data_IF_719232496117
#
_entry.id   IF_719232496117
#
_cell.length_a   1.000
_cell.length_b   1.000
_cell.length_c   1.000
_cell.angle_alpha   90.00
_cell.angle_beta   90.00
_cell.angle_gamma   90.00
#
_symmetry.space_group_name_H-M   'P 1'
#
loop_
_entity.id
_entity.type
_entity.pdbx_description
1 polymer ?
#
# COMPACT_ATOMS: atom_id res chain seq x y z
N UNK A 1 -7.09 -1.78 -20.92
CA UNK A 1 -7.63 -1.11 -19.47
C UNK A 1 -8.71 -1.37 -19.68
N UNK A 2 -9.81 -2.36 -19.44
CA UNK A 2 -10.89 -2.12 -18.62
C UNK A 2 -11.40 -0.67 -18.32
N UNK A 3 -12.48 -0.05 -18.70
CA UNK A 3 -12.74 0.94 -17.72
C UNK A 3 -12.92 0.18 -16.51
N UNK A 4 -12.34 1.04 -15.51
CA UNK A 4 -12.89 0.42 -13.79
C UNK A 4 -14.39 0.58 -13.58
N UNK A 5 -14.66 -0.77 -13.93
CA UNK A 5 -16.14 -1.13 -13.77
C UNK A 5 -16.53 -0.65 -12.51
N UNK A 6 -17.56 0.08 -12.00
CA UNK A 6 -17.79 0.39 -10.77
C UNK A 6 -18.06 -1.49 -9.93
N UNK A 7 -16.92 -1.63 -9.51
CA UNK A 7 -17.41 -2.82 -9.00
C UNK A 7 -18.55 -2.64 -7.94
N UNK A 8 -19.61 -3.74 -8.36
CA UNK A 8 -20.42 -4.26 -7.49
C UNK A 8 -20.27 -4.36 -6.13
N UNK A 9 -19.54 -3.49 -5.07
CA UNK A 9 -19.82 -4.09 -3.79
C UNK A 9 -20.27 -5.31 -3.55
N UNK A 10 -19.68 -6.08 -2.81
CA UNK A 10 -20.05 -7.49 -2.27
C UNK A 10 -21.22 -6.88 -1.24
N UNK A 11 -21.37 -5.93 -0.59
CA UNK A 11 -22.22 -5.51 -0.18
C UNK A 11 -23.74 -4.29 -0.43
N UNK A 12 -23.26 -4.06 -2.23
CA UNK A 12 -23.63 -3.04 -2.67
C UNK A 12 -25.11 -2.70 -3.20
N UNK A 13 -26.03 -3.30 -2.12
CA UNK A 13 -27.39 -2.58 -2.23
C UNK A 13 -27.68 -3.49 -0.76
N UNK A 14 -27.30 -4.09 0.05
CA UNK A 14 -27.91 -4.54 1.29
C UNK A 14 -27.63 -3.48 2.49
N UNK A 15 -26.11 -3.03 2.32
CA UNK A 15 -26.03 -2.44 3.55
C UNK A 15 -26.38 -1.16 4.00
N UNK A 16 -27.53 -0.36 2.99
CA UNK A 16 -28.42 0.73 3.34
C UNK A 16 -29.84 0.16 4.01
N UNK A 17 -29.76 -1.25 3.16
CA UNK A 17 -31.26 -2.10 3.86
C UNK A 17 -30.85 -2.52 5.40
N UNK A 18 -29.78 -3.42 5.52
CA UNK A 18 -29.64 -3.65 6.84
C UNK A 18 -29.10 -2.32 8.67
N UNK A 19 -28.69 -1.29 7.33
CA UNK A 19 -28.48 0.17 8.05
C UNK A 19 -30.58 0.44 9.01
N UNK A 20 -31.00 0.80 7.77
CA UNK A 20 -32.19 1.02 8.06
C UNK A 20 -32.88 0.26 9.06
N UNK A 21 -33.13 -0.99 8.71
CA UNK A 21 -33.71 -2.01 9.47
C UNK A 21 -33.12 -1.99 10.79
N UNK A 22 -32.17 -1.85 11.30
CA UNK A 22 -31.18 -1.79 12.63
C UNK A 22 -31.61 -0.66 13.06
N UNK A 23 -31.37 0.80 12.46
CA UNK A 23 -32.23 2.06 13.37
C UNK A 23 -33.27 1.65 13.24
N UNK A 24 -34.63 0.97 12.61
CA UNK A 24 -36.23 1.22 12.65
C UNK A 24 -35.87 0.12 14.16
N UNK A 25 -34.95 -1.26 14.44
CA UNK A 25 -35.20 -2.06 15.66
C UNK A 25 -34.79 -1.56 16.75
N UNK A 26 -33.87 -0.60 16.52
CA UNK A 26 -33.32 0.29 18.28
C UNK A 26 -33.85 1.05 18.40
N UNK A 27 -34.94 1.71 17.39
CA UNK A 27 -36.25 2.95 17.53
C UNK A 27 -36.91 2.63 18.31
N UNK A 28 -37.98 0.89 17.93
CA UNK A 28 -38.50 0.84 18.29
C UNK A 28 -38.00 -0.20 20.13
N UNK A 29 -37.10 -0.53 20.24
CA UNK A 29 -36.63 -1.26 21.30
C UNK A 29 -36.48 0.06 22.61
N UNK A 30 -36.45 1.06 22.18
CA UNK A 30 -36.12 2.22 22.91
C UNK A 30 -37.16 2.44 23.57
N UNK A 31 -38.70 2.71 22.59
CA UNK A 31 -40.03 3.36 22.51
C UNK A 31 -40.26 2.07 23.48
N UNK A 32 -39.98 0.77 23.13
CA UNK A 32 -40.64 -0.12 24.27
C UNK A 32 -40.38 0.39 26.31
N UNK A 33 -38.87 0.54 25.86
CA UNK A 33 -37.85 0.84 27.56
C UNK A 33 -39.02 2.30 27.95
N UNK A 34 -39.08 3.31 26.95
CA UNK A 34 -39.38 4.03 27.81
C UNK A 34 -40.90 4.06 28.06
N UNK A 35 -41.43 3.46 27.43
CA UNK A 35 -43.43 2.98 27.56
C UNK A 35 -43.95 2.04 28.88
N UNK A 36 -42.87 1.28 28.84
CA UNK A 36 -42.46 0.35 30.70
C UNK A 36 -41.98 0.73 31.39
N UNK A 37 -41.62 1.74 31.67
CA UNK A 37 -41.18 2.67 33.20
C UNK A 37 -39.88 2.36 33.80
N UNK A 38 -39.30 1.85 33.00
CA UNK A 38 -37.73 1.10 33.19
C UNK A 38 -36.98 2.60 34.00
N UNK A 39 -36.96 2.61 35.42
CA UNK A 39 -35.89 3.61 35.22
C UNK A 39 -34.83 3.70 36.14
N UNK A 40 -33.77 4.81 36.18
CA UNK A 40 -32.52 4.54 36.92
C UNK A 40 -31.43 4.10 35.53
N UNK A 41 -30.58 3.31 36.14
CA UNK A 41 -29.42 2.65 35.80
C UNK A 41 -30.03 2.10 34.39
N UNK A 42 -31.23 0.76 34.35
CA UNK A 42 -31.72 -0.02 33.15
C UNK A 42 -32.03 1.63 31.87
N UNK A 43 -32.42 2.42 32.40
CA UNK A 43 -32.68 3.01 31.08
C UNK A 43 -31.46 3.34 30.62
N UNK A 44 -30.59 4.16 31.82
CA UNK A 44 -29.36 4.85 30.73
C UNK A 44 -28.39 3.69 30.18
N UNK A 45 -28.51 2.55 30.43
CA UNK A 45 -27.69 0.89 29.63
C UNK A 45 -28.24 1.25 28.13
N UNK A 46 -29.96 1.27 28.47
CA UNK A 46 -30.43 1.07 27.10
C UNK A 46 -30.42 2.47 25.90
N UNK A 47 -30.39 3.31 26.44
CA UNK A 47 -30.22 4.80 25.84
C UNK A 47 -28.54 4.76 25.67
N UNK A 48 -27.50 4.22 26.27
CA UNK A 48 -26.33 4.50 25.80
C UNK A 48 -26.05 3.05 24.82
N UNK A 49 -26.67 1.92 24.76
CA UNK A 49 -27.06 0.65 23.58
C UNK A 49 -27.46 1.45 22.03
N UNK A 50 -28.32 2.32 22.37
CA UNK A 50 -29.26 2.44 21.21
C UNK A 50 -28.00 3.60 20.63
N UNK A 51 -27.19 4.36 21.17
CA UNK A 51 -26.55 5.52 20.87
C UNK A 51 -25.59 4.35 20.00
N UNK A 52 -24.95 3.72 21.02
CA UNK A 52 -23.51 2.69 20.05
C UNK A 52 -23.71 1.81 18.41
N UNK A 53 -25.65 1.36 18.43
CA UNK A 53 -25.99 0.81 17.84
C UNK A 53 -26.45 2.00 16.33
N UNK A 54 -26.33 3.66 16.67
CA UNK A 54 -26.56 4.37 15.59
C UNK A 54 -24.80 4.51 15.28
N UNK A 55 -24.15 4.99 16.25
CA UNK A 55 -22.44 4.83 15.85
C UNK A 55 -22.25 4.08 14.96
N UNK A 56 -22.49 2.55 15.23
CA UNK A 56 -22.21 1.62 14.13
C UNK A 56 -22.74 1.39 13.19
N UNK A 57 -24.12 2.25 12.79
CA UNK A 57 -24.50 2.39 11.54
C UNK A 57 -23.83 3.72 10.96
N UNK A 58 -23.95 4.59 11.54
CA UNK A 58 -22.67 5.69 11.01
C UNK A 58 -21.39 4.93 10.18
N UNK A 59 -20.85 3.91 11.45
CA UNK A 59 -19.33 3.55 11.00
C UNK A 59 -19.61 2.53 9.30
N UNK A 60 -20.74 1.93 9.16
CA UNK A 60 -21.46 1.02 8.54
C UNK A 60 -21.58 1.27 6.84
N UNK A 61 -22.08 2.80 7.17
CA UNK A 61 -22.34 3.96 6.24
C UNK A 61 -21.26 4.47 5.49
N UNK A 62 -20.06 5.05 6.43
CA UNK A 62 -18.62 5.30 5.96
C UNK A 62 -18.10 4.48 5.31
N UNK A 63 -18.07 3.36 5.56
CA UNK A 63 -17.21 2.31 5.13
C UNK A 63 -18.15 2.19 3.42
N UNK A 64 -19.55 1.95 3.51
CA UNK A 64 -19.51 1.70 2.31
C UNK A 64 -19.80 2.82 1.42
N UNK A 65 -19.04 4.19 1.73
CA UNK A 65 -18.45 4.99 1.18
C UNK A 65 -17.62 4.93 0.77
N UNK A 66 -16.47 4.68 1.18
CA UNK A 66 -14.92 4.02 0.98
C UNK A 66 -14.89 3.44 0.43
N UNK A 67 -15.38 1.60 0.45
CA UNK A 67 -15.16 0.88 -0.02
C UNK A 67 -15.35 0.74 -1.27
N UNK A 68 -16.19 1.65 -1.91
CA UNK A 68 -16.24 1.92 -3.90
C UNK A 68 -14.59 2.04 -3.88
N UNK A 69 -13.63 2.86 -3.18
CA UNK A 69 -12.57 3.04 -3.43
C UNK A 69 -11.43 2.01 -3.17
N UNK A 70 -11.58 1.07 -2.29
CA UNK A 70 -10.48 0.21 -1.77
C UNK A 70 -11.01 -1.10 -1.75
N UNK A 71 -10.19 -2.36 -1.79
CA UNK A 71 -10.08 -3.73 -2.31
C UNK A 71 -11.13 -4.31 -1.07
N UNK A 72 -11.69 -5.53 -2.01
CA UNK A 72 -13.02 -6.42 -1.16
C UNK A 72 -12.43 -6.62 0.17
N UNK A 73 -10.93 -6.86 0.51
CA UNK A 73 -10.56 -7.62 1.19
C UNK A 73 -11.22 -6.56 2.61
N UNK A 74 -10.79 -5.24 2.44
CA UNK A 74 -10.86 -4.16 3.15
C UNK A 74 -12.00 -3.72 4.12
N UNK A 75 -13.39 -3.80 2.92
CA UNK A 75 -14.37 -3.87 3.21
C UNK A 75 -14.90 -5.40 4.06
N UNK A 76 -14.69 -6.39 4.11
CA UNK A 76 -14.68 -7.49 4.93
C UNK A 76 -13.74 -7.61 6.76
N UNK A 77 -12.89 -6.82 6.13
CA UNK A 77 -12.15 -6.31 7.81
C UNK A 77 -12.62 -5.29 8.29
N UNK A 78 -12.83 -4.20 7.46
CA UNK A 78 -13.37 -3.10 8.39
C UNK A 78 -15.12 -3.68 8.97
N UNK A 79 -15.82 -4.30 8.46
CA UNK A 79 -17.03 -4.78 8.56
C UNK A 79 -16.84 -5.83 9.97
N UNK A 80 -15.81 -7.03 10.37
CA UNK A 80 -15.38 -7.50 11.04
C UNK A 80 -14.79 -6.70 12.25
N UNK A 81 -14.52 -5.86 12.27
CA UNK A 81 -13.58 -4.89 13.10
C UNK A 81 -14.60 -3.63 14.02
N UNK A 82 -15.78 -3.39 13.04
CA UNK A 82 -16.75 -2.69 13.64
C UNK A 82 -17.87 -3.39 14.22
N UNK A 83 -18.18 -4.92 13.72
CA UNK A 83 -19.34 -5.93 14.65
C UNK A 83 -18.40 -6.42 15.86
N UNK A 84 -17.17 -6.57 15.89
CA UNK A 84 -16.56 -6.80 17.07
C UNK A 84 -16.49 -5.49 18.24
N UNK A 85 -16.17 -4.04 17.71
CA UNK A 85 -16.02 -3.13 18.45
C UNK A 85 -17.36 -3.15 18.97
N UNK A 86 -18.38 -2.95 18.47
CA UNK A 86 -20.25 -2.86 18.68
C UNK A 86 -20.18 -3.81 20.13
N UNK A 87 -20.05 -5.66 19.53
CA UNK A 87 -20.00 -6.31 20.37
C UNK A 87 -19.50 -6.01 21.52
N UNK A 88 -17.98 -5.56 21.93
CA UNK A 88 -17.17 -5.16 22.46
C UNK A 88 -17.73 -3.91 23.75
N UNK A 89 -18.45 -2.80 22.70
CA UNK A 89 -19.07 -1.78 23.24
C UNK A 89 -20.29 -2.60 24.19
N UNK A 90 -21.23 -2.88 23.44
CA UNK A 90 -22.21 -3.40 23.83
C UNK A 90 -21.94 -4.39 25.62
N UNK A 91 -21.00 -5.20 25.23
CA UNK A 91 -20.45 -5.86 26.53
C UNK A 91 -20.19 -4.74 27.63
N UNK A 92 -19.37 -3.87 27.24
CA UNK A 92 -18.73 -2.58 28.75
C UNK A 92 -20.26 -1.95 28.95
N UNK A 93 -21.41 -1.84 28.12
CA UNK A 93 -22.47 -1.11 28.96
C UNK A 93 -22.95 -1.97 29.85
N UNK A 94 -23.07 -2.91 29.91
CA UNK A 94 -24.05 -4.24 30.51
C UNK A 94 -23.61 -5.05 31.58
N UNK A 95 -21.87 -4.99 31.62
CA UNK A 95 -20.81 -5.64 32.04
C UNK A 95 -20.03 -4.88 33.36
N UNK A 96 -20.34 -3.16 32.90
CA UNK A 96 -19.55 -2.34 33.71
C UNK A 96 -20.64 -1.82 34.75
N UNK A 97 -19.98 -1.54 36.28
CA UNK A 97 -20.79 -0.43 36.68
C UNK A 97 -21.20 1.12 35.74
N UNK A 98 -22.66 0.96 36.29
CA UNK A 98 -23.38 1.84 35.99
C UNK A 98 -23.48 3.63 36.19
N UNK A 99 -22.43 4.79 35.64
CA UNK A 99 -22.74 5.62 36.26
C UNK A 99 -22.35 7.07 35.14
N UNK A 100 -23.20 7.67 35.15
CA UNK A 100 -23.78 8.47 33.91
C UNK A 100 -22.12 9.52 33.53
N UNK A 101 -21.09 9.32 34.66
CA UNK A 101 -19.67 10.44 34.28
C UNK A 101 -18.82 8.85 33.68
N UNK A 102 -18.91 8.12 34.34
CA UNK A 102 -18.05 6.64 33.88
C UNK A 102 -18.78 6.52 31.90
N UNK A 103 -19.66 6.71 32.16
CA UNK A 103 -20.23 6.06 30.52
C UNK A 103 -20.29 7.52 29.81
N UNK A 104 -19.84 8.55 30.16
CA UNK A 104 -19.45 9.45 29.18
C UNK A 104 -17.79 9.41 28.71
N UNK A 105 -17.59 9.25 29.73
CA UNK A 105 -15.96 8.91 29.57
C UNK A 105 -15.54 7.97 29.19
N UNK A 106 -16.49 6.76 29.07
CA UNK A 106 -16.30 5.51 28.26
C UNK A 106 -16.67 5.63 27.00
N UNK A 107 -17.39 6.32 26.23
CA UNK A 107 -17.78 6.95 25.34
C UNK A 107 -16.74 7.65 24.32
N UNK A 108 -16.22 8.89 24.72
CA UNK A 108 -15.06 9.29 24.16
C UNK A 108 -13.83 8.52 23.97
N UNK A 109 -13.60 7.42 25.17
CA UNK A 109 -12.43 6.73 25.17
C UNK A 109 -12.72 5.55 24.10
N UNK A 110 -13.75 4.93 23.72
CA UNK A 110 -14.50 4.66 22.72
C UNK A 110 -14.53 4.83 21.69
N UNK A 111 -14.99 6.20 21.36
CA UNK A 111 -14.49 7.20 19.77
C UNK A 111 -13.29 6.99 19.87
N UNK A 112 -12.23 7.11 21.08
CA UNK A 112 -10.30 6.95 20.34
C UNK A 112 -10.42 5.85 20.06
N UNK A 113 -10.95 4.70 20.76
CA UNK A 113 -10.47 3.42 20.22
C UNK A 113 -10.97 2.61 18.76
N UNK A 114 -12.19 3.08 18.40
CA UNK A 114 -12.68 3.65 17.42
C UNK A 114 -11.84 3.67 16.05
N UNK A 115 -11.37 5.01 16.14
CA UNK A 115 -10.05 5.78 15.53
C UNK A 115 -8.58 5.20 15.53
N UNK A 116 -8.15 4.65 16.50
CA UNK A 116 -7.44 3.97 16.94
C UNK A 116 -7.35 2.85 15.62
N UNK A 117 -8.66 1.83 15.92
CA UNK A 117 -8.32 0.43 15.22
C UNK A 117 -8.61 0.76 13.87
N UNK A 118 -9.28 2.05 13.08
CA UNK A 118 -9.32 2.65 11.63
C UNK A 118 -8.02 3.13 11.60
N UNK A 119 -7.59 3.80 12.19
CA UNK A 119 -6.04 4.25 11.91
C UNK A 119 -5.41 2.78 11.61
N UNK A 120 -5.75 1.80 12.53
CA UNK A 120 -4.54 0.35 12.17
C UNK A 120 -5.14 0.06 11.30
N UNK A 121 -6.04 -0.15 10.77
CA UNK A 121 -6.51 -1.29 9.66
C UNK A 121 -6.16 -0.02 8.43
N UNK A 122 -6.02 1.22 8.20
CA UNK A 122 -5.35 1.88 7.03
C UNK A 122 -3.68 1.76 7.23
N UNK A 123 -3.12 1.90 8.01
CA UNK A 123 -1.90 1.68 8.12
C UNK A 123 -1.50 -0.15 7.91
N UNK A 124 -2.38 -1.09 7.59
CA UNK A 124 -2.18 -2.18 7.25
C UNK A 124 -2.25 -2.52 6.04
N UNK A 125 -3.51 -1.51 5.49
CA UNK A 125 -3.47 -1.49 3.72
C UNK A 125 -2.18 -0.49 2.94
N UNK A 126 -1.92 0.55 4.22
CA UNK A 126 -0.54 1.55 3.42
C UNK A 126 1.08 0.45 3.36
N UNK A 127 0.64 -0.55 4.60
CA UNK A 127 2.02 -1.31 4.52
C UNK A 127 1.65 -2.49 3.22
N UNK A 128 0.59 -2.73 3.08
CA UNK A 128 0.39 -3.74 1.96
C UNK A 128 0.95 -2.64 0.47
N UNK A 129 0.50 -1.71 -0.15
CA UNK A 129 0.48 -0.95 -1.01
C UNK A 129 2.38 -0.98 -1.12
N UNK A 130 2.70 -0.46 -0.30
CA UNK A 130 4.42 -0.15 0.04
C UNK A 130 4.83 -1.93 -0.41
N UNK A 131 4.57 -3.05 0.61
CA UNK A 131 4.54 -4.77 0.14
C UNK A 131 4.82 -4.71 -0.94
N UNK A 132 3.62 -4.41 -2.05
CA UNK A 132 3.32 -5.35 -3.28
C UNK A 132 4.21 -4.04 -4.40
N UNK A 133 4.91 -3.49 -3.72
CA UNK A 133 5.79 -2.46 -4.91
C UNK A 133 7.48 -2.94 -4.65
N UNK A 134 7.20 -3.65 -3.90
CA UNK A 134 8.70 -3.84 -3.58
C UNK A 134 8.96 -5.16 -3.04
N UNK A 135 8.35 -6.71 -3.56
CA UNK A 135 7.90 -7.91 -3.59
C UNK A 135 9.77 -8.53 -3.32
N UNK A 136 9.47 -9.16 -2.08
CA UNK A 136 10.73 -10.15 -1.67
C UNK A 136 10.54 -11.01 -0.89
N UNK A 137 11.81 -11.43 -0.78
CA UNK A 137 11.79 -13.07 0.65
C UNK A 137 11.81 -12.32 1.48
N UNK A 138 12.92 -11.51 2.01
CA UNK A 138 12.73 -10.41 3.42
C UNK A 138 11.74 -9.30 3.58
N UNK A 139 11.32 -8.95 3.05
CA UNK A 139 10.20 -8.05 2.84
C UNK A 139 9.07 -8.30 3.12
N UNK A 140 8.57 -9.91 2.33
CA UNK A 140 7.48 -10.58 2.40
C UNK A 140 7.39 -10.97 4.19
N UNK A 141 8.83 -11.30 4.89
CA UNK A 141 8.70 -11.92 6.10
C UNK A 141 8.44 -10.41 6.91
N UNK A 142 9.21 -9.26 6.86
CA UNK A 142 9.52 -8.04 7.36
C UNK A 142 7.26 -7.74 7.59
N UNK A 143 6.91 -7.72 5.96
CA UNK A 143 5.67 -7.56 6.07
C UNK A 143 4.37 -7.97 6.96
N UNK A 144 4.44 -9.75 6.87
CA UNK A 144 3.78 -10.23 7.60
C UNK A 144 3.88 -9.85 9.13
N UNK A 145 4.87 -9.80 9.68
CA UNK A 145 5.43 -9.62 10.97
C UNK A 145 4.89 -8.21 11.58
N UNK A 146 4.82 -7.33 10.64
CA UNK A 146 3.89 -5.80 10.79
C UNK A 146 2.77 -6.25 11.03
N UNK A 147 2.20 -6.73 9.81
CA UNK A 147 0.78 -6.70 9.88
C UNK A 147 0.14 -7.73 11.31
N UNK A 148 1.01 -8.41 11.67
CA UNK A 148 0.26 -9.38 12.76
C UNK A 148 0.38 -8.24 14.07
N UNK A 149 1.85 -7.89 14.52
CA UNK A 149 1.81 -6.91 15.15
C UNK A 149 0.80 -5.86 15.19
N UNK A 150 0.44 -5.05 14.30
CA UNK A 150 -0.64 -3.85 14.10
C UNK A 150 -1.97 -4.62 14.57
N UNK A 151 -2.32 -5.81 13.94
CA UNK A 151 -3.57 -6.48 14.43
C UNK A 151 -3.54 -6.91 15.75
N UNK A 152 -2.61 -7.28 16.53
CA UNK A 152 -2.26 -7.47 17.75
C UNK A 152 -2.27 -6.21 18.69
N UNK A 153 -2.06 -5.29 18.40
CA UNK A 153 -1.96 -3.68 18.79
C UNK A 153 -3.17 -3.55 18.70
N UNK A 154 -4.19 -3.39 17.72
CA UNK A 154 -5.28 -3.26 17.59
C UNK A 154 -6.16 -3.68 18.09
N UNK A 155 -6.10 -5.03 18.65
CA UNK A 155 -6.81 -6.15 19.50
C UNK A 155 -6.49 -5.52 21.09
N UNK A 156 -5.14 -5.50 21.43
CA UNK A 156 -4.86 -5.47 22.80
C UNK A 156 -5.24 -4.03 23.05
N UNK A 157 -5.17 -2.57 22.22
CA UNK A 157 -5.62 -1.43 23.19
C UNK A 157 -7.41 -1.56 22.98
N UNK A 158 -8.19 -2.51 22.20
CA UNK A 158 -9.32 -2.36 22.77
C UNK A 158 -9.98 -3.11 23.86
N UNK A 159 -9.03 -4.14 24.21
CA UNK A 159 -9.28 -5.11 25.27
C UNK A 159 -9.45 -4.33 26.75
N UNK A 160 -10.85 -4.05 27.47
CA UNK A 160 -10.99 -3.20 28.54
C UNK A 160 -9.67 -4.38 29.37
N UNK A 161 -8.63 -3.22 30.15
CA UNK A 161 -7.69 -3.93 30.78
C UNK A 161 -8.49 -4.83 31.73
N UNK A 162 -7.21 -6.15 31.85
CA UNK A 162 -8.37 -7.31 32.63
C UNK A 162 -7.78 -6.83 34.22
N UNK A 163 -8.48 -6.37 35.42
CA UNK A 163 -8.39 -5.92 36.36
C UNK A 163 -8.62 -7.29 37.20
N UNK A 164 -8.85 -8.70 36.55
CA UNK A 164 -9.64 -9.52 37.17
C UNK A 164 -9.06 -10.94 36.52
N UNK A 165 -7.83 -10.92 35.71
CA UNK A 165 -7.04 -12.12 35.01
C UNK A 165 -5.70 -12.20 36.53
N UNK A 166 -5.28 -11.94 36.95
CA UNK A 166 -4.13 -12.01 37.75
C UNK A 166 -3.39 -10.74 37.80
N UNK A 167 -2.64 -10.75 39.21
CA UNK A 167 -1.60 -10.05 39.72
C UNK A 167 -0.56 -9.72 38.95
N UNK A 168 -0.18 -10.84 38.44
CA UNK A 168 0.83 -10.92 37.02
C UNK A 168 0.40 -9.87 35.88
N UNK A 169 -0.45 -9.22 35.44
CA UNK A 169 -1.03 -8.77 34.16
C UNK A 169 -1.73 -7.23 34.92
N UNK A 170 -0.39 -6.39 35.60
CA UNK A 170 -0.74 -4.81 36.32
C UNK A 170 -0.92 -4.33 34.48
N UNK A 171 -1.02 -2.98 34.95
CA UNK A 171 -1.52 -2.32 34.18
C UNK A 171 0.19 -1.85 33.19
N UNK A 172 0.91 -1.38 34.19
CA UNK A 172 2.70 -1.30 33.44
C UNK A 172 3.10 -2.49 33.11
N UNK A 173 2.66 -3.49 33.18
CA UNK A 173 3.00 -5.00 32.40
C UNK A 173 2.50 -4.55 31.04
N UNK A 174 1.44 -4.40 31.04
CA UNK A 174 0.42 -4.54 30.24
C UNK A 174 0.83 -3.98 28.69
N UNK A 175 1.18 -1.90 29.47
CA UNK A 175 1.53 -0.97 28.75
C UNK A 175 2.83 -1.67 28.01
N UNK A 176 3.93 -2.19 28.99
CA UNK A 176 5.43 -2.74 28.07
C UNK A 176 5.37 -3.37 27.42
N UNK A 177 3.73 -4.45 27.06
CA UNK A 177 4.07 -5.40 25.97
C UNK A 177 3.34 -4.78 24.83
N UNK A 178 2.53 -3.98 25.31
CA UNK A 178 1.74 -3.20 23.94
C UNK A 178 3.00 -2.41 23.20
N UNK A 179 3.68 -1.84 23.92
CA UNK A 179 5.01 -0.99 23.62
C UNK A 179 6.36 -1.49 23.11
N UNK A 180 6.54 -2.93 23.78
CA UNK A 180 7.32 -3.69 22.80
C UNK A 180 6.72 -4.07 21.07
N UNK A 181 5.64 -4.26 21.23
CA UNK A 181 4.95 -4.79 20.06
C UNK A 181 5.40 -3.86 19.25
N UNK A 182 4.53 -2.71 19.25
CA UNK A 182 4.91 -1.42 18.75
C UNK A 182 5.92 -0.98 18.25
N UNK A 183 7.22 -0.61 19.04
CA UNK A 183 8.85 -1.37 18.34
C UNK A 183 8.64 -2.10 17.17
N UNK A 184 8.55 -3.62 17.39
CA UNK A 184 8.54 -3.99 16.20
C UNK A 184 7.10 -3.76 15.32
N UNK A 185 6.62 -3.39 15.24
CA UNK A 185 5.63 -2.73 14.07
C UNK A 185 6.26 -1.76 13.86
N UNK A 186 6.75 -0.71 14.19
CA UNK A 186 7.27 0.31 13.68
C UNK A 186 8.45 -0.15 12.75
N UNK A 187 9.71 -0.51 13.64
CA UNK A 187 10.87 -1.47 12.78
C UNK A 187 10.12 -2.08 11.55
N UNK A 188 9.60 -2.85 11.71
CA UNK A 188 8.98 -3.51 10.72
C UNK A 188 8.18 -2.86 9.51
N UNK A 189 7.58 -1.97 9.41
CA UNK A 189 7.85 -1.06 8.92
C UNK A 189 8.42 0.01 7.76
N UNK A 190 8.67 0.46 8.78
CA UNK A 190 10.38 0.62 7.98
C UNK A 190 11.33 0.64 7.27
N UNK A 191 11.12 -0.98 7.73
CA UNK A 191 12.37 -1.92 6.79
C UNK A 191 12.10 -2.30 5.37
N UNK A 192 10.34 -2.27 5.58
CA UNK A 192 9.94 -2.75 4.09
C UNK A 192 10.43 -2.20 2.82
N UNK A 193 10.05 -0.69 3.04
CA UNK A 193 10.26 0.79 1.71
C UNK A 193 12.14 0.83 2.06
N UNK A 194 13.39 0.85 2.95
CA UNK A 194 14.65 0.73 3.00
C UNK A 194 15.10 -0.68 2.59
N UNK A 195 14.53 -1.92 2.65
CA UNK A 195 14.83 -2.91 1.49
C UNK A 195 14.19 -2.75 0.54
N UNK A 196 13.44 -2.43 0.29
CA UNK A 196 13.58 -2.05 -1.07
C UNK A 196 13.86 -1.05 -1.93
N UNK A 197 14.15 0.15 -1.16
CA UNK A 197 15.40 1.01 -2.48
C UNK A 197 17.00 0.31 -2.03
N UNK A 198 17.01 -0.67 -1.00
CA UNK A 198 18.43 -0.88 -1.66
C UNK A 198 18.31 -1.89 -2.06
N UNK A 199 17.52 -3.01 -2.34
CA UNK A 199 17.73 -3.94 -3.24
C UNK A 199 17.56 -3.60 -5.31
N UNK A 200 16.41 -2.32 -4.91
CA UNK A 200 16.62 -2.21 -6.56
C UNK A 200 18.18 -1.11 -6.74
N UNK A 201 18.65 -0.43 -5.80
CA UNK A 201 19.84 -0.04 -6.56
C UNK A 201 20.96 -1.00 -6.68
N UNK A 202 21.13 -2.20 -6.10
CA UNK A 202 21.74 -3.21 -6.44
C UNK A 202 21.24 -3.63 -7.88
N UNK A 203 20.18 -4.20 -7.76
CA UNK A 203 19.68 -4.83 -9.35
C UNK A 203 19.89 -3.65 -10.47
N UNK A 204 19.82 -2.37 -9.93
CA UNK A 204 20.23 -1.51 -11.20
C UNK A 204 22.06 -1.31 -11.76
N UNK A 205 22.31 -1.55 -10.27
CA UNK A 205 24.28 -1.97 -10.48
C UNK A 205 24.63 -3.14 -11.65
N UNK A 206 23.88 -4.03 -10.94
CA UNK A 206 24.08 -5.32 -11.58
C UNK A 206 23.52 -5.48 -13.39
N UNK A 207 22.24 -4.80 -13.45
CA UNK A 207 21.89 -4.43 -15.05
C UNK A 207 22.68 -3.67 -15.48
N UNK A 208 23.98 -3.23 -15.15
CA UNK A 208 24.74 -1.88 -15.72
C UNK A 208 26.40 -2.93 -15.79
N UNK A 209 25.99 -3.92 -14.81
CA UNK A 209 27.40 -4.79 -15.44
C UNK A 209 26.76 -6.07 -16.36
N UNK A 210 27.14 -5.31 -17.56
CA UNK A 210 27.07 -5.80 -18.91
C UNK A 210 27.69 -7.28 -18.78
N UNK A 211 26.99 -8.43 -18.94
CA UNK A 211 27.32 -9.83 -19.34
C UNK A 211 28.71 -9.65 -20.51
N UNK A 212 29.80 -9.88 -19.77
CA UNK A 212 30.86 -10.16 -20.56
C UNK A 212 30.64 -11.39 -21.62
N UNK A 213 30.24 -10.71 -23.25
CA UNK A 213 30.25 -11.48 -24.33
C UNK A 213 31.89 -10.87 -24.51
N UNK A 214 31.97 -11.89 -24.47
CA UNK A 214 33.94 -12.04 -24.75
C UNK A 214 33.68 -11.60 -25.79
N UNK A 215 34.80 -10.07 -25.96
CA UNK A 215 34.69 -9.77 -27.27
C UNK A 215 35.44 -10.48 -28.45
N UNK A 216 34.27 -11.19 -29.20
CA UNK A 216 34.80 -12.04 -30.33
C UNK A 216 34.95 -10.87 -31.14
N UNK A 217 36.23 -10.36 -31.50
CA UNK A 217 36.23 -9.83 -32.75
C UNK A 217 35.34 -9.48 -34.01
N UNK A 218 34.50 -8.75 -33.71
CA UNK A 218 34.05 -7.57 -34.95
C UNK A 218 35.01 -6.66 -35.48
N UNK A 219 35.63 -7.23 -36.32
CA UNK A 219 36.61 -5.95 -36.52
C UNK A 219 35.90 -4.63 -37.61
N UNK A 220 36.21 -3.83 -37.86
CA UNK A 220 35.07 -2.67 -38.37
C UNK A 220 35.03 -3.34 -39.91
N UNK A 221 33.88 -3.74 -40.20
CA UNK A 221 33.43 -4.23 -41.74
C UNK A 221 33.32 -2.88 -42.57
N UNK A 222 34.27 -2.51 -43.00
CA UNK A 222 33.83 -1.15 -44.15
C UNK A 222 32.80 -1.79 -45.05
N UNK A 223 32.47 -1.05 -45.60
CA UNK A 223 31.24 -0.79 -46.50
C UNK A 223 31.53 -1.31 -48.08
N UNK A 224 30.86 -2.20 -48.71
CA UNK A 224 31.48 -2.60 -49.76
C UNK A 224 30.02 -2.26 -50.97
N UNK A 225 29.98 -0.87 -51.48
CA UNK A 225 29.09 -0.39 -52.35
C UNK A 225 28.58 -1.98 -53.31
N UNK A 226 27.73 -1.80 -54.01
CA UNK A 226 26.89 -2.93 -54.97
C UNK A 226 27.54 -2.68 -56.39
N UNK A 227 27.78 -3.93 -56.94
CA UNK A 227 28.51 -3.91 -58.05
C UNK A 227 28.15 -4.97 -58.98
N UNK A 228 27.23 -5.46 -60.23
CA UNK A 228 27.06 -6.72 -60.79
C UNK A 228 28.01 -7.66 -60.90
N UNK A 229 27.55 -9.07 -60.98
CA UNK A 229 28.11 -9.99 -62.00
C UNK A 229 28.84 -11.20 -61.97
N UNK A 230 27.64 -12.05 -61.65
CA UNK A 230 28.26 -13.89 -62.11
C UNK A 230 28.69 -14.77 -61.05
N UNK A 231 28.00 -16.04 -60.97
CA UNK A 231 28.80 -16.90 -60.22
C UNK A 231 29.30 -17.81 -60.30
N UNK A 232 30.56 -18.55 -59.20
CA UNK A 232 31.50 -19.31 -59.63
C UNK A 232 31.70 -20.42 -58.77
N UNK A 233 32.02 -22.00 -58.59
CA UNK A 233 31.56 -22.96 -58.11
C UNK A 233 31.90 -23.15 -56.81
N UNK A 234 31.41 -24.25 -56.08
CA UNK A 234 32.08 -25.01 -54.87
C UNK A 234 33.19 -25.86 -54.76
N UNK A 235 34.11 -26.28 -53.49
CA UNK A 235 34.44 -27.31 -53.38
C UNK A 235 36.17 -27.10 -53.28
N UNK A 236 36.83 -27.91 -52.41
CA UNK A 236 36.42 -28.88 -51.47
C UNK A 236 36.81 -28.44 -50.11
N UNK A 237 36.51 -29.43 -48.90
CA UNK A 237 36.30 -30.11 -47.64
C UNK A 237 38.24 -30.88 -47.66
N UNK A 238 38.77 -30.57 -46.53
CA UNK A 238 40.20 -30.82 -46.25
C UNK A 238 40.11 -31.58 -45.26
N UNK A 239 40.07 -32.94 -44.80
CA UNK A 239 40.09 -33.56 -43.34
C UNK A 239 40.97 -33.42 -42.83
N UNK A 240 41.47 -33.79 -42.05
CA UNK A 240 42.46 -34.03 -41.28
C UNK A 240 42.44 -33.82 -39.85
N UNK A 241 42.19 -35.17 -39.28
CA UNK A 241 42.99 -36.09 -38.50
C UNK A 241 43.77 -35.73 -37.53
N UNK A 242 43.34 -36.47 -36.52
CA UNK A 242 43.43 -36.11 -34.90
C UNK A 242 45.04 -37.14 -34.68
N UNK A 243 46.20 -36.72 -33.69
CA UNK A 243 46.48 -37.75 -32.97
C UNK A 243 46.25 -37.68 -31.42
N UNK A 244 46.30 -39.03 -31.09
CA UNK A 244 46.03 -39.26 -29.18
C UNK A 244 47.65 -39.06 -28.73
N UNK A 245 47.95 -38.76 -27.08
CA UNK A 245 48.75 -39.19 -26.42
C UNK A 245 48.45 -38.18 -24.88
N UNK A 246 48.51 -39.24 -24.19
CA UNK A 246 48.82 -39.23 -22.79
C UNK A 246 49.47 -37.84 -22.19
N UNK A 247 48.75 -37.40 -21.09
CA UNK A 247 49.38 -37.61 -19.82
C UNK A 247 48.00 -37.13 -18.52
N UNK A 248 48.52 -38.40 -17.32
CA UNK A 248 47.70 -38.32 -16.11
C UNK A 248 48.54 -36.83 -15.68
N UNK A 249 47.22 -36.40 -15.07
CA UNK A 249 47.87 -35.30 -13.63
C UNK A 249 47.49 -35.76 -12.25
N UNK A 250 48.71 -35.55 -11.97
CA UNK A 250 49.15 -35.62 -10.67
C UNK A 250 49.04 -34.06 -9.48
N UNK A 251 48.51 -34.17 -8.30
CA UNK A 251 48.14 -33.27 -7.19
C UNK A 251 47.83 -31.85 -7.72
N UNK A 252 47.04 -31.32 -6.67
CA UNK A 252 47.31 -31.39 -5.17
C UNK A 252 46.27 -30.17 -4.83
N UNK A 253 45.26 -30.02 -3.62
CA UNK A 253 44.79 -28.98 -3.01
C UNK A 253 45.45 -27.83 -3.08
N UNK A 254 45.40 -26.41 -3.70
CA UNK A 254 45.55 -25.27 -2.70
C UNK A 254 45.34 -25.45 -1.56
N UNK A 255 46.36 -24.52 -0.73
CA UNK A 255 45.55 -24.10 0.85
C UNK A 255 44.40 -22.91 0.84
N UNK A 256 43.64 -23.17 2.12
CA UNK A 256 42.98 -21.88 2.05
C UNK A 256 43.50 -20.62 2.86
N UNK A 257 43.47 -19.31 2.36
CA UNK A 257 44.43 -18.08 3.26
C UNK A 257 43.83 -17.78 4.17
N UNK A 258 44.70 -17.41 4.83
CA UNK A 258 44.70 -17.18 5.84
C UNK A 258 44.67 -16.11 6.48
N UNK A 259 43.63 -15.72 7.16
CA UNK A 259 43.05 -14.63 7.87
C UNK A 259 43.93 -13.25 8.57
N UNK A 260 44.17 -12.48 8.18
CA UNK A 260 45.07 -11.23 8.43
C UNK A 260 43.99 -10.56 9.73
N UNK A 261 45.22 -10.24 10.99
CA UNK A 261 44.75 -9.58 12.03
C UNK A 261 44.23 -8.51 12.03
N UNK A 262 42.64 -8.37 12.49
CA UNK A 262 42.27 -7.29 12.35
C UNK A 262 43.02 -5.91 13.83
N UNK A 263 42.93 -4.96 12.97
CA UNK A 263 43.91 -3.71 14.06
C UNK A 263 42.69 -3.39 15.24
N UNK A 264 43.70 -2.75 16.20
CA UNK A 264 42.62 -2.89 17.31
C UNK A 264 42.04 -1.09 16.98
N UNK A 265 40.86 -0.91 17.84
CA UNK A 265 40.01 0.27 17.81
C UNK A 265 40.62 0.68 19.02
N UNK A 266 40.64 2.11 18.58
CA UNK A 266 41.28 3.56 19.71
C UNK A 266 40.22 3.57 20.70
N UNK A 267 40.79 3.88 22.05
CA UNK A 267 39.70 3.93 23.02
C UNK A 267 39.17 5.12 23.04
N UNK A 268 37.46 5.58 23.44
CA UNK A 268 36.87 6.66 22.89
C UNK A 268 37.00 7.55 24.39
N UNK A 269 37.67 8.54 24.59
CA UNK A 269 37.88 9.50 25.33
C UNK A 269 36.87 10.06 26.09
N UNK A 270 36.92 10.57 27.46
CA UNK A 270 35.66 11.02 27.80
C UNK A 270 35.82 12.39 27.44
N UNK A 271 34.24 13.39 27.60
CA UNK A 271 33.79 14.60 26.96
C UNK A 271 33.38 14.79 28.26
N UNK A 272 34.04 16.50 28.83
CA UNK A 272 34.03 17.01 29.90
C UNK A 272 32.05 17.37 29.44
N UNK A 273 31.75 17.87 30.91
CA UNK A 273 30.35 18.20 31.60
C UNK A 273 30.49 19.37 30.39
N UNK A 274 28.64 20.01 30.29
CA UNK A 274 28.88 21.26 29.68
C UNK A 274 28.38 21.86 30.88
N UNK A 275 27.94 23.46 30.91
CA UNK A 275 27.99 24.36 32.36
C UNK A 275 26.21 24.54 32.23
N UNK A 276 25.55 24.96 33.15
CA UNK A 276 24.35 25.34 33.47
C UNK A 276 23.97 26.15 33.05
N UNK A 277 22.66 26.35 32.39
CA UNK A 277 21.83 27.42 31.63
C UNK A 277 21.36 28.12 33.11
N UNK A 278 20.88 30.02 32.64
CA UNK A 278 20.29 30.30 33.93
C UNK A 278 18.65 30.48 33.96
N UNK A 279 18.10 30.65 35.10
CA UNK A 279 17.07 30.60 35.30
C UNK A 279 15.94 31.96 34.12
N UNK A 280 14.47 31.25 34.65
CA UNK A 280 13.70 32.15 34.06
C UNK A 280 13.35 33.03 34.22
N UNK A 281 12.96 34.32 33.30
CA UNK A 281 12.71 35.66 33.61
C UNK A 281 11.01 35.51 33.67
N UNK A 282 10.33 36.51 34.47
CA UNK A 282 9.29 36.73 34.56
C UNK A 282 7.87 37.35 33.57
N UNK A 283 6.82 36.23 33.60
CA UNK A 283 5.81 37.00 32.15
C UNK A 283 5.45 38.47 32.46
N UNK A 284 5.70 39.00 30.99
CA UNK A 284 5.06 40.05 30.40
C UNK A 284 3.66 40.04 30.26
N UNK A 285 2.12 40.72 30.19
CA UNK A 285 0.89 40.82 30.53
C UNK A 285 0.94 40.75 28.63
N UNK A 286 -0.41 40.31 28.84
CA UNK A 286 -0.83 40.01 27.35
C UNK A 286 -1.70 40.79 26.66
N UNK A 287 -1.48 40.70 25.00
CA UNK A 287 -2.87 41.70 24.72
C UNK A 287 -4.10 40.96 24.63
N UNK A 288 -4.72 42.34 24.45
CA UNK A 288 -6.29 41.74 24.11
C UNK A 288 -6.66 41.10 22.95
N UNK A 289 -7.53 40.16 23.31
CA UNK A 289 -8.19 39.21 22.37
C UNK A 289 -9.17 40.06 21.37
N UNK A 290 -9.45 40.12 19.99
CA UNK A 290 -9.89 40.73 18.99
C UNK A 290 -10.87 39.45 18.67
N UNK A 291 -12.28 39.40 18.18
CA UNK A 291 -12.98 38.67 18.42
C UNK A 291 -13.31 37.81 16.92
N UNK A 292 -13.29 35.91 16.87
CA UNK A 292 -12.97 35.49 15.86
C UNK A 292 -14.52 35.94 14.38
N UNK A 293 -13.57 35.94 13.42
CA UNK A 293 -13.96 36.60 12.38
C UNK A 293 -14.65 35.12 11.92
N UNK A 294 -15.46 35.43 10.86
CA UNK A 294 -16.37 33.90 10.32
C UNK A 294 -15.50 33.77 9.14
N UNK A 295 -14.80 32.14 9.12
CA UNK A 295 -14.11 31.93 8.05
C UNK A 295 -14.74 32.13 7.06
N UNK A 296 -14.24 32.38 5.65
CA UNK A 296 -15.03 31.69 4.69
C UNK A 296 -14.35 30.76 4.04
N UNK A 297 -15.57 29.95 2.86
CA UNK A 297 -15.00 28.46 2.62
C UNK A 297 -13.78 28.91 1.56
N UNK A 298 -13.35 27.41 1.48
CA UNK A 298 -12.08 27.76 1.08
C UNK A 298 -12.15 27.24 -0.86
N UNK A 299 -11.15 28.68 -0.90
CA UNK A 299 -11.15 29.35 -2.90
C UNK A 299 -10.92 27.42 -3.72
N UNK A 300 -11.73 27.13 -4.71
CA UNK A 300 -10.46 25.95 -5.23
C UNK A 300 -9.27 26.22 -6.00
N UNK A 301 -8.57 25.14 -6.20
CA UNK A 301 -7.56 25.38 -6.15
C UNK A 301 -7.39 25.71 -7.96
N UNK A 302 -6.49 26.32 -8.77
CA UNK A 302 -6.28 26.48 -9.98
C UNK A 302 -6.19 25.29 -10.61
N UNK A 303 -7.01 24.61 -11.89
CA UNK A 303 -6.46 23.79 -12.38
C UNK A 303 -5.28 24.04 -13.70
N UNK A 304 -4.60 22.59 -13.33
CA UNK A 304 -2.88 22.86 -13.88
C UNK A 304 -3.43 22.92 -15.76
N UNK A 305 -2.71 23.66 -16.44
CA UNK A 305 -2.78 23.66 -17.93
C UNK A 305 -2.39 22.21 -18.71
N UNK A 306 -3.76 21.88 -19.00
CA UNK A 306 -3.61 20.79 -19.94
C UNK A 306 -2.51 20.91 -21.21
N UNK A 307 -1.46 20.12 -21.29
CA UNK A 307 -0.55 20.45 -21.90
C UNK A 307 -1.11 20.05 -23.68
N UNK A 308 -0.47 20.49 -24.51
CA UNK A 308 -0.92 20.35 -26.33
C UNK A 308 -0.82 18.93 -26.23
N UNK A 309 -2.37 18.39 -27.02
CA UNK A 309 -2.49 17.31 -27.29
C UNK A 309 -1.63 17.05 -28.75
N UNK A 310 -0.50 16.30 -29.06
CA UNK A 310 -0.22 16.33 -30.25
C UNK A 310 -0.93 14.97 -31.40
N UNK A 311 -1.73 15.56 -32.70
CA UNK A 311 -2.24 15.12 -33.59
C UNK A 311 -1.76 13.10 -33.66
N UNK A 312 -2.49 12.50 -33.97
CA UNK A 312 -2.74 10.91 -33.91
C UNK A 312 -2.26 10.87 -35.85
N UNK A 313 -1.39 9.83 -36.13
CA UNK A 313 -1.50 9.91 -37.61
C UNK A 313 -2.61 8.87 -37.77
N UNK A 314 -2.67 8.46 -38.96
CA UNK A 314 -3.95 7.63 -39.94
C UNK A 314 -3.62 5.98 -38.87
N UNK A 315 -4.66 5.46 -38.78
CA UNK A 315 -3.98 3.93 -38.51
C UNK A 315 -3.46 3.01 -39.53
N UNK A 316 -3.31 2.24 -39.20
CA UNK A 316 -2.56 1.16 -40.54
C UNK A 316 -2.43 -0.20 -40.02
N UNK A 317 -2.10 -1.45 -40.44
CA UNK A 317 -2.30 -2.45 -40.10
C UNK A 317 -0.67 -2.78 -40.53
N UNK A 318 -0.26 -4.56 -39.29
CA UNK A 318 1.19 -4.71 -39.64
C UNK A 318 1.81 -4.32 -40.43
N UNK A 319 0.94 -4.49 -42.21
CA UNK A 319 1.75 -4.60 -43.48
C UNK A 319 2.01 -3.16 -43.47
N UNK A 320 1.38 -2.24 -42.84
CA UNK A 320 1.83 -1.30 -43.63
C UNK A 320 0.41 -0.49 -44.52
N UNK A 321 -0.37 -1.16 -44.50
CA UNK A 321 -1.49 -0.99 -45.70
C UNK A 321 -2.53 0.24 -44.29
N UNK A 322 -2.88 1.12 -44.76
CA UNK A 322 -3.93 2.28 -44.34
C UNK A 322 -5.13 1.84 -43.76
N UNK A 323 -5.76 1.75 -42.85
CA UNK A 323 -7.33 1.66 -42.67
C UNK A 323 -8.17 2.48 -43.32
N UNK A 324 -9.40 1.47 -44.09
CA UNK A 324 -10.32 2.46 -44.76
C UNK A 324 -10.72 3.63 -43.82
N UNK A 325 -11.42 4.80 -44.77
CA UNK A 325 -12.03 5.51 -44.29
C UNK A 325 -13.80 5.33 -44.31
N UNK A 326 -14.18 4.90 -42.80
CA UNK A 326 -15.26 5.10 -43.18
C UNK A 326 -16.71 6.19 -43.91
N UNK A 327 -17.66 6.13 -43.72
CA UNK A 327 -18.37 6.80 -44.94
C UNK A 327 -18.63 8.40 -44.10
N UNK A 328 -17.85 8.21 -43.03
CA UNK A 328 -18.13 9.91 -41.86
C UNK A 328 -16.70 10.04 -42.01
N UNK A 329 -15.93 9.83 -42.78
CA UNK A 329 -14.33 10.42 -42.97
C UNK A 329 -13.63 9.90 -41.42
N UNK A 330 -13.80 8.83 -40.91
CA UNK A 330 -13.17 8.18 -39.56
C UNK A 330 -12.97 6.57 -40.03
N UNK A 331 -11.83 6.26 -39.25
CA UNK A 331 -11.08 5.21 -39.44
C UNK A 331 -12.58 4.29 -39.57
N UNK A 332 -12.54 3.02 -40.23
CA UNK A 332 -13.71 2.40 -39.98
C UNK A 332 -12.82 0.85 -39.21
N UNK A 333 -13.24 0.90 -38.22
CA UNK A 333 -12.82 -0.35 -37.47
C UNK A 333 -13.40 -1.50 -37.47
N UNK A 334 -14.57 -1.23 -37.96
CA UNK A 334 -15.60 -2.52 -38.10
C UNK A 334 -14.82 -3.37 -39.36
N UNK A 335 -14.50 -2.40 -40.52
CA UNK A 335 -14.21 -3.25 -41.94
C UNK A 335 -12.75 -3.99 -41.70
N UNK A 336 -11.91 -4.03 -40.29
CA UNK A 336 -10.84 -4.75 -40.18
C UNK A 336 -11.29 -6.35 -40.86
N UNK A 337 -10.49 -7.53 -41.89
CA UNK A 337 -10.33 -8.44 -42.05
C UNK A 337 -9.60 -9.03 -41.22
N UNK A 338 -10.63 -10.55 -41.08
CA UNK A 338 -10.54 -11.85 -40.23
C UNK A 338 -8.92 -12.33 -40.45
N UNK A 339 -7.87 -12.08 -39.54
CA UNK A 339 -6.56 -12.52 -39.71
C UNK A 339 -5.40 -10.84 -40.33
N UNK A 340 -6.32 -10.18 -40.33
CA UNK A 340 -4.99 -8.56 -39.78
C UNK A 340 -5.42 -7.91 -38.59
N UNK A 341 -4.22 -7.88 -38.07
CA UNK A 341 -3.82 -6.98 -37.10
C UNK A 341 -3.60 -5.47 -37.33
N UNK A 342 -4.36 -4.86 -36.59
CA UNK A 342 -3.59 -3.31 -36.78
C UNK A 342 -2.11 -3.16 -35.88
N UNK A 343 -1.67 -2.21 -36.71
CA UNK A 343 -0.50 -1.73 -35.97
C UNK A 343 -0.22 -0.78 -34.93
N UNK A 344 0.81 -0.91 -34.11
CA UNK A 344 0.65 0.30 -33.27
C UNK A 344 0.93 1.96 -33.62
N UNK A 345 -0.58 1.94 -32.79
CA UNK A 345 -0.45 3.82 -32.93
C UNK A 345 0.51 4.60 -32.85
N UNK A 346 0.51 5.36 -33.99
CA UNK A 346 1.70 6.52 -34.49
C UNK A 346 1.02 8.03 -33.98
N UNK A 347 1.97 9.33 -33.94
CA UNK A 347 1.81 10.27 -33.97
C UNK A 347 1.96 10.78 -35.60
N UNK A 348 1.33 12.10 -35.93
CA UNK A 348 1.65 12.27 -37.02
C UNK A 348 3.65 12.73 -37.58
N UNK A 349 4.45 12.92 -36.64
CA UNK A 349 5.23 12.89 -36.71
C UNK A 349 6.32 11.34 -36.45
N UNK A 350 5.29 10.34 -36.80
CA UNK A 350 6.14 9.42 -36.97
C UNK A 350 6.41 8.47 -35.20
N UNK A 351 6.17 9.12 -34.37
CA UNK A 351 6.54 8.66 -32.69
C UNK A 351 5.31 8.49 -32.30
N UNK A 352 6.11 6.90 -32.22
CA UNK A 352 4.54 5.64 -31.22
C UNK A 352 4.00 6.07 -30.32
N UNK A 353 2.67 5.96 -30.09
CA UNK A 353 2.19 6.32 -28.98
C UNK A 353 2.59 5.57 -27.46
N UNK A 354 3.01 5.52 -26.44
CA UNK A 354 3.50 5.28 -25.64
C UNK A 354 2.51 4.37 -24.80
N UNK A 355 3.06 3.37 -24.35
CA UNK A 355 2.34 1.94 -23.67
C UNK A 355 1.97 2.19 -22.33
N UNK A 356 0.85 1.96 -22.03
CA UNK A 356 0.58 1.77 -20.66
C UNK A 356 0.60 0.16 -20.29
N UNK A 357 1.63 -0.07 -19.02
CA UNK A 357 1.83 -0.96 -18.53
C UNK A 357 0.77 -2.67 -19.00
N UNK A 358 -0.29 -2.57 -19.03
CA UNK A 358 -1.14 -3.41 -19.67
C UNK A 358 -1.17 -3.80 -21.08
N UNK A 359 -0.17 -3.28 -22.03
CA UNK A 359 -0.24 -2.89 -22.89
C UNK A 359 -1.05 -1.99 -23.99
N UNK A 360 -1.70 -1.21 -23.55
CA UNK A 360 -2.46 -0.56 -23.76
C UNK A 360 -1.81 0.58 -24.70
N UNK A 361 -2.49 1.89 -25.87
CA UNK A 361 -1.36 3.16 -26.37
C UNK A 361 -2.48 3.71 -24.96
N UNK A 362 -1.29 4.84 -24.31
CA UNK A 362 -1.39 5.91 -24.30
C UNK A 362 -2.04 7.31 -24.66
N UNK A 363 -3.17 7.36 -24.84
CA UNK A 363 -4.34 8.53 -25.92
C UNK A 363 -3.73 9.66 -24.10
N UNK A 364 -2.95 10.56 -24.65
CA UNK A 364 -2.50 12.23 -23.49
C UNK A 364 -2.81 13.06 -23.92
#
# INVERSE_FOLDING_TARGET
MTTPGIRNSAIGGWAPRVLIGAVILAALLSIGFVLFGVSGETLGRVIATNITLVVFALLVWVDSLIGRFRPSWFELSSLAADAYLLLLWIGIIWLSPFTVGDQFGAFFLGIGTLLWVRAMLGLGDLLRLIWNRWRSRPTDIFAVVALVALALIAVLVTLPAPHSLNTLWDYEFYGRVIGAISIVAGVCFVLVPLWGLLGSREQRAAGHATPGYAAAGYAPAGYPQAGYGQPIPAAPAFAAQAPGGYAQAPGGFPPAPQAAPAPAAPAEAAAPAAPAAPAPAAPSPAPVAEAPAQAAPPAPAPATPSAPQRPLAWPHFTDGTPLPAGPDGRPDFAAVPAGKQLGWPLHVDGTPVPAAPDGTPLYR
#
